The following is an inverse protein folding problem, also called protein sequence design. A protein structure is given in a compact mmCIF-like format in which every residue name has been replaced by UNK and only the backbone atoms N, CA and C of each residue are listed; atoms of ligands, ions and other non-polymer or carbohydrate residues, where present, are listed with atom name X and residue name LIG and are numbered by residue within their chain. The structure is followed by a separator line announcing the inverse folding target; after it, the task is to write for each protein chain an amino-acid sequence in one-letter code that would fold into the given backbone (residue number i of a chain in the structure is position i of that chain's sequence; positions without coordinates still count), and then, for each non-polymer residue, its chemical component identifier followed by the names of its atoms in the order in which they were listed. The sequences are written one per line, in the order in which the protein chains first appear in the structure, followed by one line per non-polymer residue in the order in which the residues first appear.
data_IF_054086557949
#
_entry.id   IF_054086557949
#
_cell.length_a   1.000
_cell.length_b   1.000
_cell.length_c   1.000
_cell.angle_alpha   90.00
_cell.angle_beta   90.00
_cell.angle_gamma   90.00
#
_symmetry.space_group_name_H-M   'P 1'
#
loop_
_entity.id
_entity.type
_entity.pdbx_description
1 polymer ?
#
# COMPACT_ATOMS: atom_id res chain seq x y z
N UNK A 1 7.98 -15.36 -10.40
CA UNK A 1 7.54 -14.26 -8.82
C UNK A 1 5.74 -14.13 -8.91
N UNK A 2 5.00 -13.67 -9.72
CA UNK A 2 4.03 -13.71 -8.90
C UNK A 2 3.08 -15.36 -8.75
N UNK A 3 3.47 -16.26 -9.77
CA UNK A 3 2.96 -17.28 -9.27
C UNK A 3 3.15 -17.85 -7.78
N UNK A 4 4.32 -17.42 -7.26
CA UNK A 4 4.95 -17.32 -5.75
C UNK A 4 4.47 -17.09 -4.98
N UNK A 5 3.98 -15.66 -4.95
CA UNK A 5 3.16 -14.66 -4.37
C UNK A 5 1.71 -15.29 -4.05
N UNK A 6 0.90 -15.49 -5.47
CA UNK A 6 -0.38 -15.98 -5.50
C UNK A 6 -0.70 -17.44 -4.74
N UNK A 7 0.50 -18.51 -4.86
CA UNK A 7 0.92 -19.26 -3.96
C UNK A 7 0.91 -19.79 -2.32
N UNK A 8 1.38 -18.74 -2.44
CA UNK A 8 1.79 -18.12 -0.78
C UNK A 8 0.43 -17.62 -0.20
N UNK A 9 -0.49 -16.67 -1.18
CA UNK A 9 -1.45 -16.11 -1.06
C UNK A 9 -2.45 -17.08 0.11
N UNK A 10 -2.45 -18.14 -1.25
CA UNK A 10 -3.68 -19.29 -1.14
C UNK A 10 -3.25 -20.13 -0.18
N UNK A 11 -1.92 -20.13 -0.05
CA UNK A 11 -1.44 -21.46 1.41
C UNK A 11 -2.24 -20.68 2.82
N UNK A 12 -1.56 -19.08 3.01
CA UNK A 12 -2.04 -18.71 4.19
C UNK A 12 -3.26 -18.52 4.34
N UNK A 13 -4.19 -18.40 3.25
CA UNK A 13 -6.00 -18.09 3.17
C UNK A 13 -6.77 -19.41 3.88
N UNK A 14 -5.55 -20.37 3.05
CA UNK A 14 -6.43 -22.32 3.25
C UNK A 14 -5.95 -22.33 4.96
N UNK A 15 -4.85 -22.19 4.97
CA UNK A 15 -4.19 -22.62 6.93
C UNK A 15 -5.13 -21.92 7.54
N UNK A 16 -5.09 -20.48 7.49
CA UNK A 16 -6.03 -19.40 8.43
C UNK A 16 -7.67 -20.01 8.36
N UNK A 17 -8.32 -20.21 7.84
CA UNK A 17 -9.13 -20.59 7.06
C UNK A 17 -9.88 -22.03 7.81
N UNK A 18 -9.13 -23.03 8.03
CA UNK A 18 -9.38 -24.41 8.01
C UNK A 18 -10.02 -24.44 9.68
N UNK A 19 -8.58 -23.12 10.37
CA UNK A 19 -8.32 -23.33 11.65
C UNK A 19 -9.92 -22.78 12.37
N UNK A 20 -10.08 -21.70 11.72
CA UNK A 20 -11.52 -20.40 11.75
C UNK A 20 -11.90 -19.79 11.07
N UNK A 21 -13.29 -19.92 10.39
CA UNK A 21 -13.35 -19.82 9.31
C UNK A 21 -13.43 -17.94 9.53
N UNK A 22 -13.88 -17.74 10.38
CA UNK A 22 -13.80 -16.28 11.20
C UNK A 22 -12.46 -15.20 11.54
N UNK A 23 -11.10 -15.62 11.55
CA UNK A 23 -10.27 -15.78 11.99
C UNK A 23 -9.25 -14.93 10.75
N UNK A 24 -9.05 -14.74 9.40
CA UNK A 24 -8.30 -14.31 8.79
C UNK A 24 -8.93 -13.88 7.51
N UNK A 25 -9.31 -12.84 7.02
CA UNK A 25 -9.52 -12.01 5.81
C UNK A 25 -8.06 -10.87 5.52
N UNK A 26 -7.24 -11.22 4.28
CA UNK A 26 -6.72 -10.33 3.59
C UNK A 26 -7.28 -9.08 3.80
N UNK A 27 -8.96 -8.68 3.29
CA UNK A 27 -9.52 -7.67 3.14
C UNK A 27 -9.40 -6.69 4.89
N UNK A 28 -9.23 -7.44 5.99
CA UNK A 28 -9.37 -7.32 7.13
C UNK A 28 -7.55 -6.41 7.24
N UNK A 29 -6.39 -7.17 6.73
CA UNK A 29 -5.33 -6.89 6.60
C UNK A 29 -4.94 -5.78 5.90
N UNK A 30 -5.35 -5.15 4.95
CA UNK A 30 -5.48 -3.78 4.62
C UNK A 30 -5.29 -2.31 5.11
N UNK A 31 -4.40 -1.64 5.46
CA UNK A 31 -5.25 -0.52 6.27
C UNK A 31 -6.29 0.21 5.58
N UNK A 32 -6.94 0.72 6.60
CA UNK A 32 -8.42 1.70 6.56
C UNK A 32 -7.62 2.73 5.93
N UNK A 33 -7.89 2.84 4.36
CA UNK A 33 -7.67 4.05 3.12
C UNK A 33 -6.05 3.05 1.93
N UNK A 34 -5.81 2.09 2.54
CA UNK A 34 -4.85 1.77 1.58
C UNK A 34 -5.29 1.33 -0.17
N UNK A 35 -6.87 1.58 -0.41
CA UNK A 35 -7.28 1.21 -1.41
C UNK A 35 -6.88 2.96 -2.36
N UNK A 36 -6.74 3.91 -1.54
CA UNK A 36 -6.05 5.12 -2.12
C UNK A 36 -4.35 5.07 -2.63
N UNK A 37 -3.74 4.04 -1.83
CA UNK A 37 -2.27 3.44 -2.04
C UNK A 37 -2.49 2.66 -3.26
N UNK A 38 -3.63 2.15 -3.79
CA UNK A 38 -3.26 1.11 -5.02
C UNK A 38 -3.69 1.93 -6.37
N UNK A 39 -4.63 2.85 -5.69
CA UNK A 39 -5.06 3.85 -6.92
C UNK A 39 -4.11 5.31 -7.13
N UNK A 40 -2.79 5.37 -6.55
CA UNK A 40 -1.93 5.96 -6.63
C UNK A 40 -0.91 5.20 -6.91
N UNK A 41 -1.03 3.95 -7.18
CA UNK A 41 0.01 3.21 -7.80
C UNK A 41 -0.13 3.11 -8.84
N UNK A 42 -1.59 2.84 -9.74
CA UNK A 42 -2.13 2.67 -11.06
C UNK A 42 -2.21 4.31 -11.64
N UNK A 43 -2.31 5.10 -10.75
CA UNK A 43 -1.91 6.75 -11.32
C UNK A 43 -0.52 7.18 -11.78
N UNK A 44 0.61 6.57 -10.78
CA UNK A 44 1.50 6.42 -11.41
C UNK A 44 2.40 5.61 -12.84
N UNK A 45 1.46 4.28 -13.00
CA UNK A 45 1.33 3.55 -14.02
C UNK A 45 0.61 4.44 -15.04
N UNK A 46 -0.12 4.71 -14.80
CA UNK A 46 -0.42 5.64 -16.39
C UNK A 46 0.82 6.65 -16.38
N UNK A 47 1.27 7.15 -15.74
CA UNK A 47 2.04 8.40 -15.59
C UNK A 47 3.08 8.23 -16.24
N UNK A 48 3.76 6.80 -15.99
CA UNK A 48 5.14 6.62 -16.52
C UNK A 48 4.62 6.20 -18.22
N UNK A 49 3.49 5.85 -18.69
CA UNK A 49 2.94 5.82 -20.45
C UNK A 49 2.84 6.13 -20.63
N UNK A 50 2.17 7.73 -20.19
CA UNK A 50 1.51 9.24 -21.00
C UNK A 50 2.95 10.39 -20.67
N UNK A 51 4.32 10.32 -19.88
CA UNK A 51 4.68 11.29 -19.65
C UNK A 51 6.26 10.78 -19.61
N UNK A 52 6.50 9.72 -19.79
CA UNK A 52 8.07 9.20 -19.92
C UNK A 52 8.34 9.40 -21.12
N UNK A 53 9.31 10.24 -21.89
CA UNK A 53 9.66 10.68 -22.74
C UNK A 53 11.57 10.41 -23.14
N UNK A 54 11.75 9.04 -23.74
CA UNK A 54 12.89 9.09 -24.13
C UNK A 54 14.35 10.10 -24.60
N UNK A 55 13.53 10.96 -25.60
CA UNK A 55 14.46 12.16 -26.08
C UNK A 55 14.31 12.88 -24.85
N UNK A 56 13.70 13.01 -24.14
CA UNK A 56 13.53 14.19 -23.34
C UNK A 56 13.42 13.72 -21.43
N UNK A 57 14.07 12.51 -21.33
CA UNK A 57 14.18 11.49 -20.27
C UNK A 57 14.35 12.30 -18.89
N UNK A 58 15.00 13.28 -18.70
CA UNK A 58 15.35 13.70 -17.10
C UNK A 58 14.47 14.77 -16.75
N UNK A 59 13.84 15.51 -17.87
CA UNK A 59 12.34 16.44 -17.10
C UNK A 59 11.46 15.65 -17.12
N UNK A 60 10.95 14.66 -17.91
CA UNK A 60 9.73 13.85 -17.81
C UNK A 60 10.10 12.88 -16.63
N UNK A 61 10.75 12.17 -16.91
CA UNK A 61 10.85 11.30 -15.67
C UNK A 61 11.15 12.43 -14.57
N UNK A 62 11.33 13.75 -14.23
CA UNK A 62 11.18 14.50 -12.60
C UNK A 62 9.96 14.85 -12.40
N UNK A 63 9.20 15.13 -13.58
CA UNK A 63 7.58 15.67 -13.54
C UNK A 63 6.44 14.11 -13.14
N UNK A 64 7.39 12.89 -13.68
CA UNK A 64 6.65 11.40 -13.30
C UNK A 64 6.87 11.26 -11.63
N UNK A 65 8.39 11.58 -11.62
CA UNK A 65 8.72 11.26 -9.93
C UNK A 65 8.03 11.96 -8.77
N UNK A 66 7.82 13.56 -9.56
CA UNK A 66 6.86 14.27 -8.72
C UNK A 66 5.63 13.97 -8.36
N UNK A 67 4.59 13.79 -9.29
CA UNK A 67 3.46 12.93 -9.55
C UNK A 67 3.25 11.43 -8.38
N UNK A 68 4.31 11.13 -8.86
CA UNK A 68 4.09 9.51 -7.99
C UNK A 68 4.47 9.97 -6.41
N UNK A 69 5.19 10.91 -6.15
CA UNK A 69 5.60 11.52 -4.95
C UNK A 69 4.62 12.07 -4.08
N UNK A 70 3.79 12.82 -4.90
CA UNK A 70 2.68 13.72 -4.42
C UNK A 70 1.34 12.62 -4.33
N UNK A 71 1.84 11.63 -5.01
CA UNK A 71 0.54 10.44 -4.90
C UNK A 71 0.65 9.85 -3.75
N UNK A 72 1.98 9.38 -3.53
CA UNK A 72 2.58 8.18 -2.65
C UNK A 72 2.33 9.17 -0.94
N UNK A 73 2.39 10.52 -1.05
CA UNK A 73 2.28 11.27 0.02
C UNK A 73 0.49 11.68 0.59
N UNK A 74 -0.02 11.97 -0.17
CA UNK A 74 -1.48 11.61 -0.21
C UNK A 74 -2.13 10.81 0.54
N UNK A 75 -1.24 9.53 -0.34
CA UNK A 75 -2.18 7.76 0.25
C UNK A 75 -1.66 7.82 1.49
N UNK A 76 -0.33 8.43 2.16
CA UNK A 76 0.32 7.94 3.40
C UNK A 76 -0.64 8.54 4.23
N UNK A 77 -0.96 10.37 4.09
CA UNK A 77 -1.78 10.93 4.90
C UNK A 77 -2.95 10.43 5.16
N UNK A 78 -4.05 10.38 4.33
CA UNK A 78 -5.52 9.51 4.46
C UNK A 78 -5.01 8.02 4.97
N UNK A 79 -4.05 7.42 5.46
CA UNK A 79 -3.86 6.46 5.43
C UNK A 79 -3.17 6.09 7.17
N UNK A 80 -2.77 7.60 7.56
CA UNK A 80 -2.31 8.04 8.85
C UNK A 80 -3.82 8.78 9.57
N UNK A 81 -4.24 9.19 8.41
CA UNK A 81 -5.21 10.07 9.18
C UNK A 81 -6.45 8.76 9.94
N UNK A 82 -6.87 7.84 9.20
CA UNK A 82 -8.11 6.70 9.36
C UNK A 82 -7.68 5.97 10.55
N UNK A 83 -5.84 5.43 10.41
CA UNK A 83 -5.22 4.27 11.32
C UNK A 83 -4.63 5.38 12.46
N UNK A 84 -5.01 6.72 12.75
CA UNK A 84 -4.34 7.42 13.48
C UNK A 84 -4.76 7.06 14.76
N UNK A 85 -5.94 6.33 15.27
CA UNK A 85 -6.01 5.79 16.54
C UNK A 85 -5.44 4.35 16.82
N UNK A 86 -5.16 3.27 16.23
CA UNK A 86 -4.35 2.75 15.83
C UNK A 86 -3.16 2.47 16.83
N UNK A 87 -2.59 3.32 15.28
CA UNK A 87 -0.81 3.93 15.36
C UNK A 87 -0.54 4.45 16.65
N UNK A 88 -1.32 5.32 17.46
CA UNK A 88 -1.40 5.86 18.74
C UNK A 88 -1.44 4.74 19.78
N UNK A 89 -2.05 3.75 19.53
CA UNK A 89 -2.17 2.63 20.65
C UNK A 89 -0.75 2.03 20.61
N UNK A 90 -0.62 1.98 19.45
CA UNK A 90 1.14 0.84 19.30
C UNK A 90 2.18 1.71 19.95
N UNK A 91 2.11 3.30 19.37
CA UNK A 91 3.61 4.16 20.14
C UNK A 91 3.18 4.10 21.85
N UNK A 92 1.73 4.09 22.26
CA UNK A 92 1.78 3.92 23.87
C UNK A 92 2.10 2.83 24.21
N UNK A 93 1.72 1.70 23.63
CA UNK A 93 2.45 0.12 24.14
C UNK A 93 3.72 0.40 24.47
N UNK A 94 4.65 1.08 23.44
CA UNK A 94 5.90 0.65 23.46
C UNK A 94 6.41 1.44 24.31
N UNK A 95 6.01 2.74 24.55
CA UNK A 95 6.34 4.09 25.98
C UNK A 95 5.79 3.13 27.18
N UNK A 96 5.37 2.00 27.16
CA UNK A 96 5.17 1.41 29.11
C UNK A 96 5.87 -0.01 29.06
N UNK A 97 6.96 -0.32 27.80
CA UNK A 97 7.75 -1.08 27.95
C UNK A 97 9.18 -0.64 28.35
N UNK A 98 9.80 0.74 28.47
CA UNK A 98 10.48 1.42 29.16
C UNK A 98 10.48 1.70 30.56
#
# INVERSE_FOLDING_TARGET
MFLRIAYSGAFIRQYFQEQDPLSFSFRRCFPSGGTTLLLSGLITLISERLFLDKENFFPTFLIHLAVGLMCLCMSAFVIYRRERAFINRIVRFRDHVD
#
